data_IF_763574726439
#
_entry.id   IF_763574726439
#
_cell.length_a   1.000
_cell.length_b   1.000
_cell.length_c   1.000
_cell.angle_alpha   90.00
_cell.angle_beta   90.00
_cell.angle_gamma   90.00
#
_symmetry.space_group_name_H-M   'P 1'
#
loop_
_entity.id
_entity.type
_entity.pdbx_description
1 polymer ?
#
# COMPACT_ATOMS: atom_id res chain seq x y z
N UNK A 1 -7.09 -34.50 52.50
CA UNK A 1 -5.79 -34.17 51.67
C UNK A 1 -6.74 -33.50 50.13
N UNK A 2 -5.68 -32.60 49.65
CA UNK A 2 -6.17 -32.66 48.27
C UNK A 2 -7.59 -32.14 47.52
N UNK A 3 -7.88 -31.27 47.17
CA UNK A 3 -8.66 -30.90 45.89
C UNK A 3 -9.06 -29.41 46.17
N UNK A 4 -8.06 -28.51 46.56
CA UNK A 4 -7.76 -27.15 46.09
C UNK A 4 -7.23 -26.78 44.88
N UNK A 5 -7.26 -25.67 44.05
CA UNK A 5 -6.94 -25.70 42.51
C UNK A 5 -6.77 -26.68 41.49
N UNK A 6 -7.94 -25.89 40.63
CA UNK A 6 -7.73 -26.70 39.42
C UNK A 6 -8.74 -25.55 38.37
N UNK A 7 -10.10 -25.50 39.11
CA UNK A 7 -11.25 -24.34 38.56
C UNK A 7 -11.41 -22.67 38.56
N UNK A 8 -10.30 -22.59 39.10
CA UNK A 8 -10.50 -20.97 39.49
C UNK A 8 -9.31 -19.86 38.32
N UNK A 9 -8.68 -21.03 37.80
CA UNK A 9 -7.53 -20.56 36.98
C UNK A 9 -8.01 -20.30 35.47
N UNK A 10 -8.93 -20.62 35.13
CA UNK A 10 -9.73 -20.77 33.39
C UNK A 10 -10.24 -19.18 33.40
N UNK A 11 -11.53 -18.57 34.72
CA UNK A 11 -12.42 -17.78 34.47
C UNK A 11 -11.90 -16.42 35.30
N UNK A 12 -10.24 -16.32 34.69
CA UNK A 12 -10.07 -14.67 35.42
C UNK A 12 -8.96 -14.48 33.95
N UNK A 13 -8.87 -15.47 33.24
CA UNK A 13 -7.87 -15.32 31.60
C UNK A 13 -8.80 -14.71 30.47
N UNK A 14 -9.80 -14.00 30.75
CA UNK A 14 -11.13 -13.57 29.88
C UNK A 14 -11.09 -12.42 30.18
N UNK A 15 -10.94 -11.42 30.99
CA UNK A 15 -10.78 -10.12 31.63
C UNK A 15 -9.32 -9.97 31.24
N UNK A 16 -9.57 -8.69 29.78
CA UNK A 16 -8.21 -8.24 29.34
C UNK A 16 -7.70 -8.71 28.46
N UNK A 17 -8.60 -9.01 27.33
CA UNK A 17 -8.05 -8.75 26.10
C UNK A 17 -8.84 -7.16 25.46
N UNK A 18 -8.54 -6.14 25.68
CA UNK A 18 -9.31 -4.93 25.30
C UNK A 18 -8.44 -4.90 23.66
N UNK A 19 -8.88 -6.02 23.17
CA UNK A 19 -8.78 -5.93 21.70
C UNK A 19 -9.27 -4.36 21.16
N UNK A 20 -8.37 -3.52 21.11
CA UNK A 20 -8.54 -2.26 20.43
C UNK A 20 -9.17 -2.98 19.62
N UNK A 21 -10.82 -2.52 19.01
CA UNK A 21 -11.24 -2.51 17.78
C UNK A 21 -11.27 -1.18 17.29
N UNK A 22 -10.22 -1.27 16.46
CA UNK A 22 -10.37 0.37 15.34
C UNK A 22 -11.57 0.59 15.25
N UNK A 23 -12.91 1.13 15.72
CA UNK A 23 -14.07 1.18 14.83
C UNK A 23 -13.78 2.80 14.24
N UNK A 24 -13.78 2.20 13.08
CA UNK A 24 -13.67 3.09 11.76
C UNK A 24 -14.53 3.82 11.54
N UNK A 25 -15.06 5.21 12.07
CA UNK A 25 -15.75 6.16 12.03
C UNK A 25 -15.58 7.06 10.48
N UNK A 26 -16.61 6.15 9.67
CA UNK A 26 -16.93 6.87 8.28
C UNK A 26 -17.58 8.20 8.38
N UNK A 27 -17.05 9.21 8.70
CA UNK A 27 -18.52 10.70 8.54
C UNK A 27 -17.23 11.33 7.07
N UNK A 28 -18.10 11.43 6.23
CA UNK A 28 -17.93 12.38 5.00
C UNK A 28 -16.92 13.32 4.49
N UNK A 29 -15.98 12.24 3.89
CA UNK A 29 -15.38 12.27 2.82
C UNK A 29 -15.09 10.63 2.43
N UNK A 30 -15.54 10.59 1.00
CA UNK A 30 -15.60 9.31 0.45
C UNK A 30 -14.54 8.30 0.05
N UNK A 31 -14.30 6.85 0.88
CA UNK A 31 -13.53 5.76 0.22
C UNK A 31 -12.65 6.16 -0.49
N UNK A 32 -10.96 5.88 -0.29
CA UNK A 32 -10.00 5.63 -1.06
C UNK A 32 -9.00 6.51 -1.32
N UNK A 33 -8.73 7.75 -0.02
CA UNK A 33 -7.55 8.59 0.54
C UNK A 33 -6.14 7.60 0.36
N UNK A 34 -5.35 7.58 0.36
CA UNK A 34 -4.38 6.60 0.62
C UNK A 34 -3.05 6.96 0.74
N UNK A 35 -2.49 7.56 1.84
CA UNK A 35 -1.23 7.87 2.44
C UNK A 35 -0.10 7.90 1.89
N UNK A 36 -0.04 9.21 1.10
CA UNK A 36 1.70 8.96 0.91
C UNK A 36 2.23 8.89 1.39
N UNK A 37 3.79 8.19 1.31
CA UNK A 37 4.91 7.40 1.76
C UNK A 37 6.46 8.44 1.40
N UNK A 38 7.06 8.93 2.73
CA UNK A 38 8.05 9.78 1.98
C UNK A 38 9.13 8.31 1.69
N UNK A 39 10.15 9.02 0.69
CA UNK A 39 11.51 8.21 0.51
C UNK A 39 10.80 6.76 -0.63
N UNK A 40 9.51 6.61 -1.10
CA UNK A 40 9.31 5.97 -2.21
C UNK A 40 8.61 6.99 -2.96
N UNK A 41 8.48 6.38 -4.94
CA UNK A 41 7.92 6.45 -5.13
C UNK A 41 6.42 6.21 -5.10
N UNK A 42 5.42 7.03 -5.38
CA UNK A 42 3.90 6.65 -5.03
C UNK A 42 3.11 6.60 -6.07
N UNK A 43 2.68 5.59 -6.92
CA UNK A 43 1.57 5.46 -8.26
C UNK A 43 0.01 5.97 -7.44
N UNK A 44 -0.04 7.22 -8.52
CA UNK A 44 -1.19 7.97 -8.15
C UNK A 44 -2.09 7.64 -9.63
N UNK A 45 -3.35 7.14 -10.12
CA UNK A 45 -3.88 7.24 -11.31
C UNK A 45 -4.97 8.08 -11.20
N UNK A 46 -4.99 8.70 -12.46
CA UNK A 46 -5.76 9.92 -12.72
C UNK A 46 -7.09 9.33 -12.32
N UNK A 47 -8.09 10.78 -11.86
CA UNK A 47 -8.93 11.23 -11.11
C UNK A 47 -8.92 10.58 -9.70
N UNK A 48 -7.96 10.15 -9.37
CA UNK A 48 -7.63 9.57 -7.69
C UNK A 48 -7.53 10.78 -6.59
N UNK A 49 -7.62 10.75 -5.29
CA UNK A 49 -7.32 11.70 -4.33
C UNK A 49 -6.30 10.91 -3.56
N UNK A 50 -5.72 11.80 -2.74
CA UNK A 50 -4.69 10.74 -1.85
C UNK A 50 -4.14 11.93 -0.77
N UNK A 51 -3.38 11.67 0.78
CA UNK A 51 -3.47 12.43 1.36
C UNK A 51 -2.06 12.67 2.23
N UNK A 52 -1.42 14.10 2.44
CA UNK A 52 -0.08 14.05 2.67
C UNK A 52 -0.66 14.59 4.61
N UNK A 53 -0.20 13.92 5.70
CA UNK A 53 -0.21 14.23 6.78
C UNK A 53 1.13 14.41 7.58
N UNK A 54 1.47 15.88 7.75
CA UNK A 54 2.15 16.10 8.05
C UNK A 54 2.42 16.60 9.55
N UNK A 55 3.18 15.20 10.63
CA UNK A 55 3.04 15.18 12.14
C UNK A 55 3.49 16.40 12.91
N UNK A 56 3.02 17.37 12.71
CA UNK A 56 3.84 18.51 14.04
C UNK A 56 3.15 19.47 14.33
N UNK A 57 2.90 20.45 16.12
CA UNK A 57 2.26 20.33 16.72
C UNK A 57 2.53 21.88 16.20
N UNK A 58 2.83 22.61 15.36
CA UNK A 58 3.16 24.08 15.01
C UNK A 58 2.77 24.11 13.42
N UNK A 59 0.87 23.56 13.13
CA UNK A 59 0.67 23.39 11.72
C UNK A 59 0.44 25.08 11.30
N UNK A 60 0.80 25.76 11.88
CA UNK A 60 0.90 27.25 10.85
C UNK A 60 1.68 27.93 10.26
N UNK A 61 2.98 26.73 10.24
CA UNK A 61 3.66 27.13 9.50
C UNK A 61 4.37 26.43 8.22
N UNK A 62 3.36 25.70 7.33
CA UNK A 62 4.09 25.33 5.99
C UNK A 62 3.25 26.08 5.10
N UNK A 63 4.16 25.63 4.23
CA UNK A 63 3.48 25.80 2.55
C UNK A 63 3.93 24.27 1.88
N UNK A 64 3.31 24.39 0.57
CA UNK A 64 3.15 23.26 -0.09
C UNK A 64 3.14 23.67 -1.53
N UNK A 65 4.43 23.05 -1.79
CA UNK A 65 4.41 23.21 -3.55
C UNK A 65 4.56 21.53 -4.83
N UNK A 66 3.70 22.18 -5.33
CA UNK A 66 3.41 21.30 -6.43
C UNK A 66 2.94 21.55 -7.64
N UNK A 67 3.24 20.49 -8.57
CA UNK A 67 2.94 20.93 -10.17
C UNK A 67 1.07 20.82 -10.18
N UNK A 68 0.47 21.93 -10.60
CA UNK A 68 -0.33 22.40 -10.71
C UNK A 68 -1.27 22.13 -11.86
N UNK A 69 -0.98 22.01 -13.00
CA UNK A 69 -1.07 20.96 -14.17
C UNK A 69 -1.37 19.89 -14.49
N UNK A 70 -0.84 18.83 -12.96
CA UNK A 70 -0.76 17.52 -12.74
C UNK A 70 -1.50 17.40 -11.89
N UNK A 71 -1.52 17.68 -10.50
CA UNK A 71 -2.34 17.72 -9.04
C UNK A 71 -2.86 18.51 -8.92
N UNK A 72 -4.49 18.58 -8.45
CA UNK A 72 -4.98 19.81 -7.62
C UNK A 72 -5.00 19.65 -5.58
N UNK A 73 -4.70 20.86 -5.28
CA UNK A 73 -4.98 20.81 -4.08
C UNK A 73 -6.32 20.72 -3.59
N UNK A 74 -6.89 19.63 -2.73
CA UNK A 74 -8.51 20.34 -3.00
C UNK A 74 -9.42 20.40 -1.33
N UNK A 75 -8.35 20.41 -0.56
CA UNK A 75 -8.85 20.44 0.58
C UNK A 75 -7.44 20.47 1.61
N UNK A 76 -7.31 21.61 2.38
CA UNK A 76 -6.42 21.43 3.43
C UNK A 76 -7.16 21.44 5.35
N UNK A 77 -6.91 20.88 6.24
CA UNK A 77 -7.08 20.62 7.49
C UNK A 77 -6.38 20.73 8.36
N UNK A 78 -6.51 21.80 9.29
CA UNK A 78 -5.45 21.96 10.41
C UNK A 78 -5.65 21.37 11.36
N UNK A 79 -5.51 20.52 12.40
CA UNK A 79 -5.43 19.83 13.57
C UNK A 79 -4.58 20.26 14.73
N UNK A 80 -4.72 19.93 15.36
CA UNK A 80 -4.15 20.18 17.02
C UNK A 80 -2.71 20.01 17.07
N UNK A 81 -2.20 18.91 16.17
CA UNK A 81 -0.88 18.28 16.42
C UNK A 81 -0.32 17.45 14.96
N UNK A 82 -1.37 18.05 13.65
CA UNK A 82 -1.06 17.61 12.44
C UNK A 82 -1.60 18.86 11.35
N UNK A 83 -1.15 18.65 10.06
CA UNK A 83 -1.73 19.55 9.23
C UNK A 83 -1.95 18.47 7.97
N UNK A 84 -3.01 18.12 7.63
CA UNK A 84 -3.53 17.19 6.15
C UNK A 84 -3.71 18.22 4.54
N UNK A 85 -3.07 17.49 4.04
CA UNK A 85 -2.98 18.27 2.39
C UNK A 85 -4.08 17.27 1.88
N UNK A 86 -4.98 17.39 1.04
CA UNK A 86 -6.10 16.23 0.88
C UNK A 86 -5.82 16.89 -1.26
N UNK A 87 -5.15 16.13 -1.97
CA UNK A 87 -5.15 16.14 -3.36
C UNK A 87 -5.96 15.39 -4.28
N UNK A 88 -6.28 15.75 -5.59
CA UNK A 88 -6.75 14.97 -6.62
C UNK A 88 -5.54 14.77 -7.88
N UNK A 89 -5.67 14.07 -8.74
CA UNK A 89 -4.97 14.05 -9.77
C UNK A 89 -5.93 14.28 -10.69
N UNK A 90 -5.70 15.58 -11.52
CA UNK A 90 -6.16 15.58 -12.77
C UNK A 90 -5.59 15.97 -13.94
N UNK A 91 -4.30 15.08 -13.88
CA UNK A 91 -3.83 14.99 -15.40
C UNK A 91 -3.81 13.34 -15.58
N UNK A 92 -4.21 12.76 -16.77
CA UNK A 92 -3.74 11.55 -17.43
C UNK A 92 -2.51 11.21 -17.94
N UNK A 93 -2.18 12.14 -17.95
CA UNK A 93 0.06 12.02 -18.62
C UNK A 93 0.51 11.49 -17.73
N UNK A 94 1.58 10.54 -18.45
CA UNK A 94 2.27 9.70 -17.71
C UNK A 94 3.89 10.74 -17.55
N UNK A 95 3.68 11.32 -16.02
CA UNK A 95 4.57 11.89 -15.29
C UNK A 95 5.14 12.04 -13.90
N UNK A 96 6.09 11.67 -13.70
CA UNK A 96 6.80 11.88 -12.27
C UNK A 96 6.66 13.23 -12.20
N UNK A 97 6.24 13.43 -10.80
CA UNK A 97 6.27 14.94 -10.07
C UNK A 97 6.73 14.62 -8.47
N UNK A 98 6.80 15.94 -7.82
CA UNK A 98 7.26 16.11 -6.63
C UNK A 98 6.05 17.25 -5.89
N UNK A 99 5.36 16.72 -4.65
CA UNK A 99 4.69 17.49 -3.69
C UNK A 99 6.05 17.78 -2.14
N UNK A 100 6.16 19.07 -2.18
CA UNK A 100 7.57 19.58 -1.79
C UNK A 100 6.85 20.41 -0.42
N UNK A 101 6.54 19.62 0.54
CA UNK A 101 6.44 20.80 2.14
C UNK A 101 7.46 21.43 2.82
N UNK A 102 7.38 22.41 2.61
CA UNK A 102 8.57 23.24 3.22
C UNK A 102 8.40 23.93 4.84
N UNK A 103 8.59 23.89 5.50
CA UNK A 103 8.25 24.84 7.22
C UNK A 103 9.40 25.81 6.86
N UNK A 104 8.12 27.09 7.16
CA UNK A 104 9.26 28.71 7.17
C UNK A 104 10.00 28.79 8.75
N UNK A 105 10.22 27.35 9.39
CA UNK A 105 11.41 27.37 9.99
C UNK A 105 12.61 27.50 9.60
N UNK A 106 13.35 28.71 9.17
CA UNK A 106 14.32 28.47 8.45
C UNK A 106 16.00 27.59 8.55
N UNK A 107 16.11 26.38 9.42
CA UNK A 107 16.93 25.55 9.71
C UNK A 107 16.25 23.86 9.24
N UNK A 108 14.58 24.18 8.79
CA UNK A 108 14.16 22.73 8.29
C UNK A 108 13.89 22.62 7.23
N UNK A 109 14.79 20.94 6.64
CA UNK A 109 14.75 20.75 5.69
C UNK A 109 13.26 20.35 5.09
N UNK A 110 13.42 20.49 3.44
CA UNK A 110 11.92 20.33 3.22
C UNK A 110 11.50 18.94 3.30
N UNK A 111 10.09 18.46 3.61
CA UNK A 111 9.69 17.16 2.95
C UNK A 111 9.18 16.70 1.59
N UNK A 112 9.58 15.73 0.78
CA UNK A 112 9.52 15.50 -0.61
C UNK A 112 8.78 14.03 -0.68
N UNK A 113 7.76 14.20 -1.28
CA UNK A 113 7.03 12.86 -1.77
C UNK A 113 7.07 12.73 -3.07
N UNK A 114 8.13 12.03 -3.64
CA UNK A 114 7.63 11.53 -4.87
C UNK A 114 6.18 10.55 -5.91
N UNK A 115 5.70 11.25 -6.35
CA UNK A 115 4.64 10.97 -7.15
C UNK A 115 4.56 10.49 -8.40
N UNK A 116 4.02 9.46 -8.90
CA UNK A 116 4.46 9.00 -10.32
C UNK A 116 2.77 8.41 -11.22
N UNK A 117 2.42 9.45 -11.76
CA UNK A 117 1.01 9.48 -12.38
C UNK A 117 0.99 8.38 -13.43
N UNK A 118 0.50 7.48 -13.83
CA UNK A 118 0.20 7.00 -14.95
C UNK A 118 -1.60 6.15 -14.89
N UNK A 119 -2.15 6.99 -16.29
CA UNK A 119 -2.97 5.48 -16.51
C UNK A 119 -2.97 4.00 -16.59
N UNK A 120 -3.64 3.32 -15.65
CA UNK A 120 -3.66 2.03 -14.99
C UNK A 120 -3.43 1.35 -16.54
N UNK A 121 -3.74 1.65 -17.87
CA UNK A 121 -3.49 0.80 -18.99
C UNK A 121 -1.95 1.24 -19.21
N UNK A 122 -1.31 1.81 -19.03
CA UNK A 122 -0.13 2.14 -19.36
C UNK A 122 1.00 1.67 -18.92
N UNK A 123 0.08 1.10 -18.11
CA UNK A 123 1.29 0.18 -16.51
C UNK A 123 1.07 -1.30 -17.38
N UNK A 124 2.32 -1.89 -17.61
CA UNK A 124 2.51 -2.58 -18.13
C UNK A 124 2.06 -4.13 -17.50
N UNK A 125 1.07 -5.01 -18.56
CA UNK A 125 0.35 -6.38 -17.75
C UNK A 125 1.66 -7.50 -18.15
N UNK A 126 2.16 -8.00 -16.74
CA UNK A 126 3.25 -9.02 -17.21
C UNK A 126 2.17 -10.46 -16.26
N UNK A 127 2.85 -11.30 -16.32
CA UNK A 127 3.06 -12.83 -16.09
C UNK A 127 3.66 -13.06 -14.56
N UNK A 128 4.04 -13.96 -13.64
CA UNK A 128 4.88 -14.20 -12.66
C UNK A 128 6.11 -14.44 -13.25
N UNK A 129 5.91 -15.22 -14.10
CA UNK A 129 7.12 -16.22 -15.32
C UNK A 129 7.93 -14.80 -15.64
N UNK A 130 7.27 -13.39 -16.50
CA UNK A 130 8.17 -13.04 -16.92
C UNK A 130 8.98 -12.09 -15.62
N UNK A 131 7.87 -11.72 -14.80
CA UNK A 131 8.84 -11.54 -13.60
C UNK A 131 9.67 -12.10 -12.64
N UNK A 132 10.23 -13.34 -12.98
CA UNK A 132 10.59 -14.77 -12.42
C UNK A 132 12.07 -14.57 -13.13
N UNK A 133 11.42 -14.53 -14.59
CA UNK A 133 13.14 -14.36 -16.11
C UNK A 133 13.46 -13.26 -16.09
N UNK A 134 13.22 -12.42 -15.76
CA UNK A 134 14.24 -11.07 -15.93
C UNK A 134 13.86 -9.70 -14.78
N UNK A 135 13.57 -10.18 -13.14
CA UNK A 135 13.56 -9.57 -12.34
C UNK A 135 14.15 -8.23 -12.49
N UNK A 136 15.20 -7.81 -13.08
CA UNK A 136 16.12 -6.43 -13.28
C UNK A 136 15.44 -5.79 -14.14
N UNK A 137 14.48 -6.43 -15.46
CA UNK A 137 13.89 -5.11 -15.86
C UNK A 137 12.76 -5.16 -15.19
N UNK A 138 12.32 -5.60 -14.40
CA UNK A 138 11.15 -4.87 -13.73
C UNK A 138 11.48 -3.84 -11.95
N UNK A 139 12.69 -4.49 -11.79
CA UNK A 139 12.52 -3.89 -10.48
C UNK A 139 12.57 -2.20 -9.97
N UNK A 140 12.20 -2.49 -8.90
CA UNK A 140 11.34 -1.22 -8.55
C UNK A 140 10.28 -0.44 -9.56
N UNK A 141 9.97 -1.43 -10.93
CA UNK A 141 9.09 -1.00 -11.36
C UNK A 141 7.23 -1.43 -10.71
N UNK A 142 6.65 -0.56 -11.19
CA UNK A 142 5.22 -0.73 -11.51
C UNK A 142 4.47 -1.56 -12.19
N UNK A 143 3.57 -2.92 -12.36
CA UNK A 143 3.29 -3.60 -13.49
C UNK A 143 1.65 -3.84 -12.76
N UNK A 144 0.73 -4.21 -13.58
CA UNK A 144 -0.07 -5.24 -13.71
C UNK A 144 -0.24 -6.50 -13.89
N UNK A 145 -0.77 -7.05 -12.81
CA UNK A 145 -0.92 -8.60 -12.95
C UNK A 145 -2.47 -9.00 -13.01
N UNK A 146 -2.59 -9.75 -13.77
CA UNK A 146 -4.28 -10.80 -13.46
C UNK A 146 -3.34 -12.19 -12.89
N UNK A 147 -4.03 -12.43 -11.91
CA UNK A 147 -3.95 -13.46 -10.97
C UNK A 147 -5.16 -13.85 -10.09
N UNK A 148 -5.13 -15.57 -9.83
CA UNK A 148 -6.04 -15.77 -8.41
C UNK A 148 -5.16 -15.86 -6.89
N UNK A 149 -6.00 -15.08 -6.10
CA UNK A 149 -5.92 -15.15 -4.88
C UNK A 149 -5.99 -16.31 -4.09
N UNK A 150 -5.18 -17.08 -3.21
CA UNK A 150 -5.49 -18.50 -3.08
C UNK A 150 -5.13 -17.90 -1.86
N UNK A 151 -4.86 -17.18 -1.00
CA UNK A 151 -4.66 -17.00 0.29
C UNK A 151 -3.39 -17.57 0.89
N UNK A 152 -3.46 -18.80 2.09
CA UNK A 152 -2.17 -19.31 1.76
C UNK A 152 -2.92 -21.12 1.69
N UNK A 153 -3.80 -21.02 0.66
CA UNK A 153 -3.50 -22.52 -0.09
C UNK A 153 -2.43 -22.51 -0.65
N UNK A 154 -2.45 -24.01 -0.95
CA UNK A 154 -1.28 -24.79 -2.10
C UNK A 154 -2.02 -23.65 -3.45
N UNK A 155 -0.69 -23.58 -4.27
CA UNK A 155 -1.06 -23.61 -5.96
C UNK A 155 -1.62 -24.64 -6.71
N UNK A 156 -2.32 -24.18 -7.52
CA UNK A 156 -3.00 -25.44 -8.60
C UNK A 156 -2.55 -26.08 -9.76
N UNK A 157 -1.76 -24.70 -10.37
CA UNK A 157 -1.48 -25.04 -11.89
C UNK A 157 0.16 -25.54 -11.81
N UNK A 158 0.87 -24.92 -10.50
CA UNK A 158 2.41 -25.24 -9.98
C UNK A 158 3.26 -25.81 -8.82
N UNK A 159 4.07 -26.79 -8.76
CA UNK A 159 4.37 -27.27 -8.09
C UNK A 159 5.36 -26.02 -7.01
N UNK A 160 5.72 -25.33 -7.88
CA UNK A 160 6.96 -24.04 -7.28
C UNK A 160 6.31 -22.73 -7.19
N UNK A 161 6.90 -21.73 -6.31
CA UNK A 161 6.45 -20.35 -5.40
C UNK A 161 7.44 -19.62 -5.63
N UNK A 162 7.23 -18.97 -6.90
CA UNK A 162 8.50 -17.84 -6.86
C UNK A 162 8.60 -16.85 -6.14
N UNK A 163 9.57 -16.20 -5.75
CA UNK A 163 9.67 -15.09 -4.91
C UNK A 163 9.50 -15.19 -3.67
N UNK A 164 9.69 -13.89 -2.13
CA UNK A 164 10.18 -14.29 -1.00
C UNK A 164 8.31 -13.87 -0.45
N UNK A 165 8.18 -15.26 0.78
CA UNK A 165 7.53 -14.84 1.99
C UNK A 165 8.05 -14.00 2.44
N UNK A 166 8.08 -12.33 2.28
CA UNK A 166 8.29 -10.96 3.45
C UNK A 166 7.60 -11.24 4.44
N UNK A 167 6.52 -11.27 4.80
CA UNK A 167 5.66 -11.34 6.26
C UNK A 167 4.69 -12.50 6.29
N UNK A 168 4.15 -12.94 7.62
CA UNK A 168 2.84 -13.96 7.81
C UNK A 168 1.52 -13.21 7.40
N UNK A 169 1.93 -11.80 6.79
CA UNK A 169 0.52 -11.51 6.35
C UNK A 169 0.51 -11.93 4.40
N UNK A 170 1.43 -12.13 4.21
CA UNK A 170 1.10 -12.10 2.57
C UNK A 170 0.62 -13.53 2.04
N UNK A 171 0.50 -13.02 1.05
CA UNK A 171 -1.08 -14.45 0.15
C UNK A 171 0.01 -15.11 -1.26
N UNK A 172 -0.42 -16.26 -1.41
CA UNK A 172 -0.05 -16.62 -2.37
C UNK A 172 -1.04 -16.27 -3.68
N UNK A 173 -0.14 -15.74 -4.53
CA UNK A 173 -1.28 -15.58 -5.86
C UNK A 173 -0.88 -16.55 -6.79
N UNK A 174 -1.71 -16.74 -7.85
CA UNK A 174 -1.21 -17.82 -9.26
C UNK A 174 -2.07 -17.44 -10.23
N UNK A 175 -0.97 -17.25 -11.47
CA UNK A 175 -1.73 -17.13 -12.71
C UNK A 175 -1.62 -18.42 -13.45
N UNK A 176 -1.54 -18.29 -15.18
CA UNK A 176 -0.87 -19.42 -15.62
C UNK A 176 0.27 -19.58 -15.75
N UNK A 177 0.94 -19.15 -15.34
CA UNK A 177 2.29 -19.05 -15.75
C UNK A 177 3.01 -19.71 -14.19
N UNK A 178 2.93 -19.58 -13.55
CA UNK A 178 3.39 -19.71 -12.15
C UNK A 178 2.65 -19.20 -10.80
N UNK A 179 3.19 -19.14 -9.55
CA UNK A 179 2.70 -18.64 -8.49
C UNK A 179 3.73 -18.18 -7.40
N UNK A 180 3.88 -16.86 -6.60
CA UNK A 180 4.43 -16.40 -6.00
C UNK A 180 3.28 -15.43 -4.98
N UNK A 181 4.20 -15.62 -4.14
CA UNK A 181 4.10 -14.21 -2.29
C UNK A 181 4.04 -13.04 -3.02
N UNK A 182 2.89 -12.07 -2.40
CA UNK A 182 2.53 -10.78 -2.41
C UNK A 182 2.58 -10.22 -1.31
N UNK A 183 2.64 -9.35 -0.64
CA UNK A 183 2.54 -8.44 0.12
C UNK A 183 1.92 -7.27 0.23
N UNK A 184 1.05 -6.86 1.09
CA UNK A 184 -0.12 -5.45 1.16
C UNK A 184 -1.20 -6.11 0.74
N UNK A 185 -1.79 -7.51 0.46
CA UNK A 185 -3.07 -7.96 0.42
C UNK A 185 -3.32 -7.77 1.91
N UNK A 186 -4.49 -7.57 2.17
CA UNK A 186 -5.74 -7.54 3.46
C UNK A 186 -6.19 -8.96 3.28
N UNK A 187 -6.11 -10.10 4.33
CA UNK A 187 -6.56 -11.43 4.02
C UNK A 187 -8.21 -11.26 3.95
N UNK A 188 -8.77 -10.31 3.61
CA UNK A 188 -10.27 -10.36 2.99
C UNK A 188 -10.64 -11.01 1.66
N UNK A 189 -10.36 -11.07 0.40
CA UNK A 189 -10.53 -11.80 -0.83
C UNK A 189 -10.42 -12.97 -0.39
N UNK A 190 -11.67 -13.47 -1.23
CA UNK A 190 -12.49 -14.68 -1.11
C UNK A 190 -10.87 -15.47 -1.98
N UNK A 191 -10.61 -16.72 -1.27
CA UNK A 191 -9.43 -17.35 -1.40
C UNK A 191 -9.42 -17.83 -2.97
N UNK A 192 -10.54 -17.72 -3.78
CA UNK A 192 -10.28 -18.23 -5.20
C UNK A 192 -10.88 -17.09 -6.10
N UNK A 193 -10.34 -15.92 -6.15
CA UNK A 193 -10.92 -14.82 -7.01
C UNK A 193 -9.84 -14.30 -8.22
N UNK A 194 -10.18 -14.51 -9.47
CA UNK A 194 -9.04 -14.18 -10.17
C UNK A 194 -9.41 -12.81 -9.71
N UNK A 195 -8.34 -11.58 -9.88
CA UNK A 195 -8.20 -10.19 -9.51
C UNK A 195 -7.35 -10.00 -10.97
N UNK A 196 -7.67 -7.97 -11.29
CA UNK A 196 -6.47 -8.00 -11.76
C UNK A 196 -6.11 -6.14 -11.17
N UNK A 197 -4.65 -6.53 -10.62
CA UNK A 197 -4.23 -5.48 -10.07
C UNK A 197 -2.97 -4.83 -10.21
N UNK A 198 -2.21 -3.38 -9.69
CA UNK A 198 -1.36 -2.81 -9.81
C UNK A 198 -0.36 -3.91 -8.92
N UNK A 199 1.01 -3.92 -9.05
CA UNK A 199 2.25 -4.57 -7.95
C UNK A 199 3.38 -3.32 -8.25
N UNK A 200 4.13 -3.00 -7.04
CA UNK A 200 5.39 -3.08 -7.37
C UNK A 200 6.23 -3.99 -7.07
N UNK A 201 7.24 -4.22 -8.26
CA UNK A 201 7.99 -5.30 -7.89
C UNK A 201 9.54 -4.31 -7.35
N UNK A 202 9.99 -5.27 -6.23
CA UNK A 202 11.17 -4.81 -5.58
C UNK A 202 11.97 -6.17 -5.59
N UNK A 203 13.38 -5.41 -6.15
CA UNK A 203 14.41 -6.57 -6.16
C UNK A 203 15.23 -7.21 -4.82
N UNK A 204 15.47 -8.28 -4.50
CA UNK A 204 15.61 -9.04 -2.91
C UNK A 204 16.49 -9.72 -3.15
N UNK A 205 17.69 -9.58 -3.23
CA UNK A 205 19.08 -10.23 -2.75
C UNK A 205 18.90 -11.69 -2.47
N UNK A 206 18.21 -11.90 -1.52
CA UNK A 206 17.69 -13.26 -1.07
C UNK A 206 16.60 -14.19 -1.76
N UNK A 207 16.50 -14.18 -2.61
CA UNK A 207 15.20 -14.32 -3.24
C UNK A 207 14.59 -14.02 -4.62
N UNK A 208 15.37 -13.31 -5.20
CA UNK A 208 15.18 -12.72 -6.56
C UNK A 208 14.65 -11.42 -6.67
N UNK A 209 13.16 -11.11 -6.19
CA UNK A 209 12.30 -10.43 -6.02
C UNK A 209 11.10 -10.55 -5.56
N UNK A 210 10.24 -9.25 -4.99
CA UNK A 210 9.09 -8.95 -3.97
C UNK A 210 8.06 -8.66 -4.71
N UNK A 211 6.54 -9.14 -4.79
CA UNK A 211 5.63 -8.22 -5.53
C UNK A 211 4.94 -7.65 -4.38
N UNK A 212 4.42 -6.75 -4.46
CA UNK A 212 3.64 -5.59 -3.22
C UNK A 212 2.42 -5.23 -3.76
N UNK A 213 1.87 -5.63 -3.60
CA UNK A 213 0.32 -4.98 -4.07
C UNK A 213 -0.02 -3.69 -3.94
N UNK A 214 -0.31 -2.74 -4.57
CA UNK A 214 -0.16 -1.28 -4.54
C UNK A 214 -1.88 -0.82 -4.44
N UNK A 215 -2.80 -1.86 -5.95
CA UNK A 215 -4.14 -1.21 -5.86
C UNK A 215 -4.40 -2.48 -6.74
N UNK A 216 -5.80 -2.84 -6.19
CA UNK A 216 -6.83 -3.66 -6.91
C UNK A 216 -7.51 -2.61 -7.76
N UNK A 217 -7.44 -3.31 -9.30
CA UNK A 217 -7.98 -2.70 -10.64
C UNK A 217 -9.85 -3.31 -10.30
N UNK A 218 -10.62 -2.55 -10.60
CA UNK A 218 -12.35 -2.93 -10.97
C UNK A 218 -12.58 -3.74 -12.19
#
# INVERSE_FOLDING_TARGET
MKRFVFIFLILTLLAFTRTSYAEFSFSNISQNDFLLKQGEINLVLPGEYFEIRINEQDSSNFSIDYDKNLIELTREENLSASKIYYFKTISDVISNTKIVVKSNKESSKPITYDVYISPADDIPLVTIKDIHDNPEKFANKFVRLKARFLGWARPTNTSDIWGALTTKSDTVIEDNTGAAFISGANFMYKTDSSVLFIAKIKSDKRVGFKIKLIKLLK
#
